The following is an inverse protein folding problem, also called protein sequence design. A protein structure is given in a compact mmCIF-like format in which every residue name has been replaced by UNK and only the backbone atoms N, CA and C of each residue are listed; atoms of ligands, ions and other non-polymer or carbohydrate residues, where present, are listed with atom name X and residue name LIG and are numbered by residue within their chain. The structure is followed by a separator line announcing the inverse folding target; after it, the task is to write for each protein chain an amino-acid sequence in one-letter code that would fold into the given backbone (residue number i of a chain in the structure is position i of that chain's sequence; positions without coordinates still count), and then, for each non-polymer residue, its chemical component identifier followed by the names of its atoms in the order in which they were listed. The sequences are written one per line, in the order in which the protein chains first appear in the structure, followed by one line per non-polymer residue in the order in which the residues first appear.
data_IF_091097647449
#
_entry.id   IF_091097647449
#
_cell.length_a   1.000
_cell.length_b   1.000
_cell.length_c   1.000
_cell.angle_alpha   90.00
_cell.angle_beta   90.00
_cell.angle_gamma   90.00
#
_symmetry.space_group_name_H-M   'P 1'
#
loop_
_entity.id
_entity.type
_entity.pdbx_description
1 polymer ?
#
# COMPACT_ATOMS: atom_id res chain seq x y z
N UNK A 1 -8.00 6.87 -22.48
CA UNK A 1 -9.12 5.80 -21.57
C UNK A 1 -8.65 5.81 -20.40
N UNK A 2 -9.33 6.51 -19.60
CA UNK A 2 -9.28 6.24 -17.75
C UNK A 2 -8.81 4.77 -17.62
N UNK A 3 -7.75 4.27 -17.22
CA UNK A 3 -7.75 2.76 -16.67
C UNK A 3 -8.83 2.53 -15.83
N UNK A 4 -9.62 1.82 -16.10
CA UNK A 4 -10.82 1.55 -14.80
C UNK A 4 -10.07 0.85 -14.04
N UNK A 5 -9.69 1.19 -12.44
CA UNK A 5 -9.19 0.83 -11.50
C UNK A 5 -9.83 -0.17 -10.71
N UNK A 6 -9.94 -1.09 -11.15
CA UNK A 6 -10.55 -2.32 -9.94
C UNK A 6 -10.03 -1.82 -8.83
N UNK A 7 -10.54 -1.69 -7.80
CA UNK A 7 -9.56 -1.58 -6.78
C UNK A 7 -9.06 -2.86 -6.05
N UNK A 8 -8.25 -2.77 -4.85
CA UNK A 8 -7.42 -3.66 -4.65
C UNK A 8 -8.08 -4.70 -3.62
N UNK A 9 -9.22 -4.71 -3.36
CA UNK A 9 -10.09 -5.89 -2.94
C UNK A 9 -10.78 -6.33 -3.84
N UNK A 10 -11.07 -5.67 -4.77
CA UNK A 10 -11.85 -6.87 -6.01
C UNK A 10 -10.83 -7.27 -7.24
N UNK A 11 -9.57 -7.35 -6.50
CA UNK A 11 -8.38 -7.87 -7.38
C UNK A 11 -8.45 -9.27 -6.77
N UNK A 12 -8.30 -10.60 -7.50
CA UNK A 12 -7.63 -12.05 -7.02
C UNK A 12 -6.11 -11.69 -6.55
N UNK A 13 -5.72 -12.21 -5.67
CA UNK A 13 -3.99 -12.43 -5.19
C UNK A 13 -3.47 -13.14 -6.62
N UNK A 14 -2.49 -12.68 -7.32
CA UNK A 14 -1.32 -12.74 -8.36
C UNK A 14 -1.25 -14.05 -7.91
N UNK A 15 -1.43 -15.30 -8.14
CA UNK A 15 -0.37 -16.73 -8.48
C UNK A 15 0.64 -16.63 -9.11
N UNK A 16 1.40 -17.36 -8.14
CA UNK A 16 2.98 -17.92 -8.48
C UNK A 16 3.65 -15.94 -8.42
N UNK A 17 3.28 -15.30 -8.07
CA UNK A 17 4.34 -14.04 -7.32
C UNK A 17 4.34 -13.87 -6.33
N UNK A 18 5.78 -13.82 -5.75
CA UNK A 18 6.61 -13.65 -4.18
C UNK A 18 5.87 -12.56 -3.49
N UNK A 19 5.19 -12.33 -2.58
CA UNK A 19 5.31 -11.27 -1.75
C UNK A 19 6.50 -10.52 -1.23
N UNK A 20 6.59 -9.01 -1.73
CA UNK A 20 7.73 -8.51 -1.41
C UNK A 20 6.78 -7.50 -0.47
N UNK A 21 7.97 -7.69 1.07
CA UNK A 21 7.90 -6.74 2.13
C UNK A 21 7.93 -5.31 1.65
N UNK A 22 7.21 -4.67 2.55
CA UNK A 22 8.24 -3.23 2.65
C UNK A 22 9.31 -2.74 3.38
N UNK A 23 10.15 -2.19 2.75
CA UNK A 23 12.12 -1.94 3.71
C UNK A 23 11.24 -1.33 4.91
N UNK A 24 12.06 -0.89 6.14
CA UNK A 24 11.65 -0.26 7.49
C UNK A 24 11.68 1.51 7.14
N UNK A 25 12.17 1.43 6.48
CA UNK A 25 11.78 2.86 5.72
C UNK A 25 10.81 2.85 4.88
N UNK A 26 10.65 2.65 4.45
CA UNK A 26 8.47 2.10 3.67
C UNK A 26 7.84 2.20 4.67
N UNK A 27 8.00 1.59 5.84
CA UNK A 27 6.97 1.00 6.75
C UNK A 27 6.83 2.36 7.50
N UNK A 28 7.98 3.84 8.32
CA UNK A 28 8.26 4.38 8.70
C UNK A 28 7.41 5.35 8.14
N UNK A 29 7.64 6.04 6.58
CA UNK A 29 6.76 6.75 5.75
C UNK A 29 5.20 6.55 5.84
N UNK A 30 5.15 5.53 5.23
CA UNK A 30 3.40 4.76 5.97
C UNK A 30 2.72 5.06 6.92
N UNK A 31 3.84 5.50 8.48
CA UNK A 31 2.91 5.02 9.32
C UNK A 31 2.77 6.80 9.78
N UNK A 32 4.08 7.73 9.36
CA UNK A 32 4.10 9.33 9.36
C UNK A 32 2.85 9.83 8.64
N UNK A 33 2.59 9.61 7.43
CA UNK A 33 1.46 9.95 6.58
C UNK A 33 0.26 9.37 7.18
N UNK A 34 0.10 8.05 7.71
CA UNK A 34 -1.28 7.77 8.34
C UNK A 34 -1.48 8.44 9.40
N UNK A 35 -0.70 8.96 10.26
CA UNK A 35 -0.47 9.79 11.38
C UNK A 35 -1.10 11.66 11.09
N UNK A 36 -0.57 11.63 10.07
CA UNK A 36 -0.44 13.26 9.54
C UNK A 36 -1.74 13.55 9.17
N UNK A 37 -2.77 11.86 8.59
CA UNK A 37 -3.84 11.94 7.92
C UNK A 37 -5.17 11.59 9.41
N UNK A 38 -4.32 11.57 10.45
CA UNK A 38 -5.59 10.88 11.29
C UNK A 38 -6.08 9.37 11.36
N UNK A 39 -5.40 8.68 10.34
CA UNK A 39 -5.95 7.40 10.06
C UNK A 39 -5.18 6.28 10.54
N UNK A 40 -5.70 5.41 11.61
CA UNK A 40 -4.79 4.16 12.28
C UNK A 40 -4.11 3.07 11.05
N UNK A 41 -3.34 2.67 12.04
CA UNK A 41 -1.43 2.50 11.61
C UNK A 41 -1.89 0.53 12.45
N UNK A 42 -1.58 0.08 11.51
CA UNK A 42 -1.62 -0.28 10.07
C UNK A 42 -2.43 -0.45 9.28
N UNK A 43 -2.25 0.34 7.78
CA UNK A 43 -3.69 0.61 7.04
C UNK A 43 -2.82 -0.20 5.58
N UNK A 44 -4.25 -0.74 4.59
CA UNK A 44 -3.66 -0.51 2.73
C UNK A 44 -3.60 0.45 2.09
N UNK A 45 -3.88 1.64 2.69
CA UNK A 45 -4.18 3.01 1.93
C UNK A 45 -3.03 3.68 1.74
N UNK A 46 -1.67 3.76 3.20
CA UNK A 46 -0.38 4.22 3.40
C UNK A 46 0.65 3.02 2.81
N UNK A 47 0.25 2.10 3.19
CA UNK A 47 1.28 0.44 2.91
C UNK A 47 1.28 0.65 1.33
N UNK A 48 0.13 0.75 0.57
CA UNK A 48 0.12 0.71 -1.20
C UNK A 48 0.85 2.24 -1.19
N UNK A 49 0.47 3.25 -0.73
CA UNK A 49 1.55 4.25 -1.20
C UNK A 49 2.92 4.19 -1.36
N UNK A 50 3.49 3.52 0.33
CA UNK A 50 4.86 3.56 0.49
C UNK A 50 4.91 2.62 -0.23
N UNK A 51 4.37 1.56 -0.68
CA UNK A 51 5.28 0.05 -1.91
C UNK A 51 5.27 1.38 -3.13
N UNK A 52 4.89 2.08 -3.36
CA UNK A 52 4.95 3.19 -4.51
C UNK A 52 6.07 3.80 -4.45
N UNK A 53 6.66 3.99 -3.53
CA UNK A 53 7.34 5.41 -3.61
C UNK A 53 9.30 4.40 -3.52
N UNK A 54 9.58 3.66 -4.50
CA UNK A 54 10.62 3.11 -4.64
C UNK A 54 11.20 3.86 -5.95
#
# INVERSE_FOLDING_TARGET
MRKSTTPPWKKPNPKGQASRPLTDAQKAAARQRAEENGRPYPNLVDNMWAAKQR
#
